data_IF_351137090305
#
_entry.id   IF_351137090305
#
_cell.length_a   1.000
_cell.length_b   1.000
_cell.length_c   1.000
_cell.angle_alpha   90.00
_cell.angle_beta   90.00
_cell.angle_gamma   90.00
#
_symmetry.space_group_name_H-M   'P 1'
#
loop_
_entity.id
_entity.type
_entity.pdbx_description
1 polymer ?
#
# COMPACT_ATOMS: atom_id res chain seq x y z
N UNK A 1 17.64 -4.62 -0.70
CA UNK A 1 16.80 -4.60 0.56
C UNK A 1 15.98 -3.71 0.63
N UNK A 2 14.92 -2.85 0.90
CA UNK A 2 14.22 -2.08 1.17
C UNK A 2 12.65 -2.61 2.25
N UNK A 3 12.60 -1.37 2.11
CA UNK A 3 10.87 -1.40 2.98
C UNK A 3 10.13 -0.51 2.14
N UNK A 4 8.94 -1.10 1.63
CA UNK A 4 7.90 -1.01 0.39
C UNK A 4 6.82 -0.97 0.92
N UNK A 5 5.73 -0.04 0.86
CA UNK A 5 4.64 0.07 1.05
C UNK A 5 3.99 0.31 -0.13
N UNK A 6 2.97 -0.88 -0.67
CA UNK A 6 2.11 -0.14 -1.81
C UNK A 6 0.61 -0.44 -1.31
N UNK A 7 0.63 0.64 -2.07
CA UNK A 7 -1.23 1.16 -2.14
C UNK A 7 -2.27 0.33 -2.34
N UNK A 8 -3.54 0.09 -1.84
CA UNK A 8 -4.69 -0.40 -2.18
C UNK A 8 -5.09 -1.06 -3.54
N UNK A 9 -4.77 -0.24 -4.55
CA UNK A 9 -4.78 -0.31 -5.90
C UNK A 9 -4.14 -1.41 -6.65
N UNK A 10 -2.81 -1.10 -6.09
CA UNK A 10 -1.74 -2.56 -6.28
C UNK A 10 -2.13 -3.41 -5.97
N UNK A 11 -3.06 -3.71 -4.79
CA UNK A 11 -3.27 -5.11 -4.27
C UNK A 11 -4.61 -5.51 -4.49
N UNK A 12 -4.97 -4.70 -5.12
CA UNK A 12 -6.87 -5.01 -6.30
C UNK A 12 -6.20 -5.74 -7.46
N UNK A 13 -5.64 -4.70 -7.73
CA UNK A 13 -4.74 -5.96 -9.35
C UNK A 13 -4.12 -6.82 -9.19
N UNK A 14 -2.92 -6.85 -7.76
CA UNK A 14 -2.77 -8.24 -7.87
C UNK A 14 -3.12 -9.50 -7.97
N UNK A 15 -4.87 -9.18 -7.17
CA UNK A 15 -5.55 -9.84 -6.46
C UNK A 15 -7.12 -10.07 -7.99
N UNK A 16 -7.01 -8.98 -8.55
CA UNK A 16 -8.21 -8.80 -9.38
C UNK A 16 -8.28 -8.92 -10.49
N UNK A 17 -7.40 -8.52 -10.96
CA UNK A 17 -6.73 -7.81 -12.48
C UNK A 17 -5.91 -8.67 -13.26
N UNK A 18 -6.78 -9.08 -14.15
CA UNK A 18 -5.70 -9.79 -15.36
C UNK A 18 -5.66 -9.13 -16.69
N UNK A 19 -5.70 -7.89 -16.55
CA UNK A 19 -5.05 -6.51 -17.88
C UNK A 19 -3.39 -6.57 -17.21
N UNK A 20 -3.19 -5.22 -17.82
CA UNK A 20 -1.64 -5.10 -17.73
C UNK A 20 -1.57 -4.48 -16.67
N UNK A 21 -2.31 -4.28 -15.56
CA UNK A 21 -2.17 -3.72 -14.34
C UNK A 21 -1.79 -4.70 -13.13
N UNK A 22 -2.75 -5.74 -13.62
CA UNK A 22 -2.53 -6.77 -12.84
C UNK A 22 -1.12 -7.65 -12.91
N UNK A 23 -0.52 -7.80 -14.47
CA UNK A 23 0.83 -8.43 -14.89
C UNK A 23 1.63 -7.62 -14.32
N UNK A 24 1.56 -6.04 -14.10
CA UNK A 24 2.72 -4.98 -13.94
C UNK A 24 2.84 -5.35 -11.78
N UNK A 25 1.88 -5.49 -11.39
CA UNK A 25 1.57 -5.57 -9.99
C UNK A 25 2.33 -6.82 -9.64
N UNK A 26 2.31 -8.21 -10.69
CA UNK A 26 2.38 -9.67 -10.02
C UNK A 26 4.11 -9.17 -9.93
N UNK A 27 4.62 -8.59 -11.26
CA UNK A 27 5.70 -8.50 -11.58
C UNK A 27 6.36 -8.09 -10.32
N UNK A 28 5.99 -7.03 -10.20
CA UNK A 28 6.41 -6.11 -9.05
C UNK A 28 6.53 -6.87 -7.55
N UNK A 29 5.74 -7.81 -7.28
CA UNK A 29 5.78 -8.61 -6.40
C UNK A 29 7.27 -9.79 -6.43
N UNK A 30 7.00 -10.00 -7.26
CA UNK A 30 8.10 -11.05 -8.04
C UNK A 30 9.60 -10.31 -7.76
N UNK A 31 9.47 -9.37 -8.34
CA UNK A 31 10.78 -8.34 -8.22
C UNK A 31 11.35 -8.35 -6.62
N UNK A 32 10.65 -7.88 -6.04
CA UNK A 32 10.54 -7.41 -4.33
C UNK A 32 10.78 -8.75 -3.64
N UNK A 33 10.24 -9.83 -4.08
CA UNK A 33 10.62 -11.31 -3.26
C UNK A 33 12.07 -11.48 -3.31
N UNK A 34 12.77 -11.44 -5.06
CA UNK A 34 13.84 -11.94 -5.82
C UNK A 34 14.58 -10.73 -5.04
N UNK A 35 14.45 -9.78 -4.52
CA UNK A 35 15.67 -8.88 -3.50
C UNK A 35 15.67 -9.13 -2.12
N UNK A 36 14.78 -9.87 -1.73
CA UNK A 36 14.41 -9.73 -0.31
C UNK A 36 13.74 -8.75 0.30
N UNK A 37 13.12 -7.25 -0.74
CA UNK A 37 12.25 -6.40 0.18
C UNK A 37 11.59 -7.03 0.82
N UNK A 38 10.74 -5.89 2.28
CA UNK A 38 10.11 -6.22 2.99
C UNK A 38 8.77 -5.29 2.67
N UNK A 39 7.83 -6.19 1.90
CA UNK A 39 6.26 -5.81 1.45
C UNK A 39 5.45 -5.15 2.46
N UNK A 40 5.00 -4.06 2.79
CA UNK A 40 4.49 -3.53 3.70
C UNK A 40 3.33 -3.09 3.27
N UNK A 41 2.03 -2.89 3.89
CA UNK A 41 0.65 -2.63 3.81
C UNK A 41 0.10 -2.12 4.84
N UNK A 42 -0.56 -1.08 4.54
CA UNK A 42 -1.51 -0.65 6.09
C UNK A 42 -2.51 -1.42 6.10
N UNK A 43 -3.32 -1.19 7.26
CA UNK A 43 -4.45 -2.10 8.14
C UNK A 43 -6.01 -1.40 7.32
N UNK A 44 -5.76 -0.10 6.79
CA UNK A 44 -6.90 0.38 5.87
C UNK A 44 -6.57 0.20 4.55
N UNK A 45 -5.71 -0.55 4.17
CA UNK A 45 -5.21 -1.31 2.55
C UNK A 45 -6.00 -2.47 2.51
N UNK A 46 -6.05 -3.41 4.39
CA UNK A 46 -6.93 -4.94 4.38
C UNK A 46 -8.34 -4.47 4.35
N UNK A 47 -8.60 -3.50 5.03
CA UNK A 47 -10.08 -3.64 5.12
C UNK A 47 -10.78 -3.10 4.18
N UNK A 48 -10.00 -1.90 2.86
CA UNK A 48 -10.97 -1.65 1.71
C UNK A 48 -10.62 -2.66 0.48
N UNK A 49 -9.89 -3.80 0.60
CA UNK A 49 -9.92 -5.08 0.00
C UNK A 49 -10.60 -5.94 0.38
N UNK A 50 -11.00 -5.70 1.51
CA UNK A 50 -12.22 -6.99 1.88
C UNK A 50 -13.85 -6.17 1.40
N UNK A 51 -14.08 -4.88 1.02
CA UNK A 51 -15.30 -4.90 0.72
C UNK A 51 -15.67 -5.23 0.01
N UNK A 52 -15.53 -5.50 -1.47
CA UNK A 52 -16.13 -6.41 -2.56
C UNK A 52 -16.33 -7.65 -2.17
N UNK A 53 -16.01 -8.31 -1.59
CA UNK A 53 -16.29 -9.99 -1.21
C UNK A 53 -17.15 -10.07 -0.10
N UNK A 54 -16.94 -8.90 0.53
CA UNK A 54 -18.23 -8.90 1.76
C UNK A 54 -19.81 -8.20 0.63
N UNK A 55 -19.06 -7.52 0.27
CA UNK A 55 -20.78 -6.90 -0.60
C UNK A 55 -21.29 -8.33 -1.31
N UNK A 56 -20.11 -8.80 -2.07
CA UNK A 56 -21.07 -9.85 -2.84
C UNK A 56 -21.15 -11.26 -2.09
N UNK A 57 -21.02 -11.59 -0.57
CA UNK A 57 -21.23 -12.56 0.35
C UNK A 57 -20.04 -13.31 0.04
N UNK A 58 -19.12 -13.23 -0.43
CA UNK A 58 -17.39 -14.30 -0.62
C UNK A 58 -17.14 -14.54 -0.19
N UNK A 59 -17.32 -15.50 1.13
CA UNK A 59 -16.64 -15.76 2.10
C UNK A 59 -15.40 -16.75 2.23
N UNK A 60 -15.17 -17.40 0.93
CA UNK A 60 -14.29 -18.07 0.43
C UNK A 60 -12.60 -17.02 0.02
N UNK A 61 -13.27 -15.84 -0.32
CA UNK A 61 -12.38 -15.18 -1.03
C UNK A 61 -11.78 -14.45 0.41
N UNK A 62 -13.21 -13.58 1.33
CA UNK A 62 -12.43 -13.13 2.69
C UNK A 62 -11.37 -13.98 3.20
N UNK A 63 -12.13 -15.14 3.39
CA UNK A 63 -11.04 -16.18 4.39
C UNK A 63 -9.19 -16.19 3.42
N UNK A 64 -9.47 -16.01 1.86
CA UNK A 64 -8.28 -15.97 1.24
C UNK A 64 -7.66 -14.69 1.57
N UNK A 65 -7.80 -13.68 1.87
CA UNK A 65 -7.25 -12.20 1.89
C UNK A 65 -7.45 -12.15 3.35
N UNK A 66 -7.99 -12.92 4.35
CA UNK A 66 -7.54 -12.62 5.37
C UNK A 66 -5.71 -13.44 5.95
N UNK A 67 -5.95 -14.58 5.30
CA UNK A 67 -5.03 -15.46 5.42
C UNK A 67 -3.50 -14.88 4.89
N UNK A 68 -3.70 -14.17 3.59
CA UNK A 68 -2.60 -13.77 2.77
C UNK A 68 -1.98 -12.96 4.13
N UNK A 69 -3.11 -11.71 4.41
CA UNK A 69 -2.22 -10.65 5.52
C UNK A 69 -2.06 -11.17 6.87
N UNK A 70 -1.98 -12.26 6.67
CA UNK A 70 -1.90 -13.24 8.28
C UNK A 70 -0.19 -13.91 8.08
N UNK A 71 -0.22 -14.19 6.99
CA UNK A 71 0.88 -15.23 6.75
C UNK A 71 2.36 -14.71 6.96
N UNK A 72 2.32 -13.69 7.19
CA UNK A 72 3.69 -13.19 6.75
C UNK A 72 4.94 -12.90 5.88
N UNK A 73 3.81 -12.89 4.50
CA UNK A 73 4.46 -12.49 3.75
C UNK A 73 4.20 -11.11 3.25
N UNK A 74 3.77 -10.45 3.89
CA UNK A 74 3.30 -8.64 4.05
C UNK A 74 3.37 -8.41 5.33
N UNK A 75 4.25 -7.13 5.43
CA UNK A 75 4.08 -6.60 7.13
C UNK A 75 2.95 -5.95 7.42
N UNK A 76 2.21 -5.81 7.66
CA UNK A 76 0.82 -5.06 7.87
C UNK A 76 0.94 -4.18 9.47
N UNK A 77 0.81 -3.01 9.32
CA UNK A 77 1.13 -1.43 9.66
C UNK A 77 -0.19 -1.03 10.16
N UNK A 78 -0.25 -0.83 11.17
CA UNK A 78 -1.43 -0.16 12.05
C UNK A 78 -1.07 1.33 11.92
N UNK A 79 -2.42 1.90 11.62
CA UNK A 79 -2.39 3.52 12.13
C UNK A 79 -2.42 3.97 13.68
N UNK A 80 -1.47 4.31 13.71
CA UNK A 80 -1.40 4.49 15.35
C UNK A 80 -1.30 6.06 15.28
N UNK A 81 -1.42 6.24 17.09
CA UNK A 81 -1.44 7.72 17.33
C UNK A 81 -0.18 8.63 16.86
N UNK A 82 1.05 7.84 16.71
CA UNK A 82 2.27 8.75 15.78
C UNK A 82 2.04 8.62 14.57
N UNK A 83 0.90 8.02 13.58
CA UNK A 83 0.95 8.31 12.29
C UNK A 83 -0.42 9.13 12.83
N UNK A 84 -1.07 9.77 13.58
CA UNK A 84 -2.17 11.30 13.46
C UNK A 84 -0.79 12.00 13.00
N UNK A 85 -0.21 12.04 14.01
CA UNK A 85 0.95 13.22 13.73
C UNK A 85 1.10 13.73 12.25
N UNK A 86 1.77 12.98 11.82
CA UNK A 86 2.28 12.95 10.13
C UNK A 86 0.55 13.10 9.22
N UNK A 87 -0.34 12.71 9.28
CA UNK A 87 -1.51 12.61 8.90
C UNK A 87 -2.10 13.70 8.68
N UNK A 88 -1.37 14.69 10.51
CA UNK A 88 -2.02 16.25 10.32
C UNK A 88 -1.59 17.04 9.79
N UNK A 89 -0.29 17.12 9.67
CA UNK A 89 0.87 17.79 8.89
C UNK A 89 0.70 17.77 7.49
N UNK A 90 0.36 16.38 7.12
CA UNK A 90 -0.24 15.89 5.69
C UNK A 90 -1.36 16.93 5.00
N UNK A 91 -2.17 17.14 6.01
CA UNK A 91 -3.67 17.19 5.78
C UNK A 91 -3.63 19.10 5.92
N UNK A 92 -2.93 19.62 6.92
CA UNK A 92 -2.70 20.73 6.72
C UNK A 92 -2.04 21.72 5.97
N UNK A 93 -0.85 20.84 5.47
CA UNK A 93 0.14 21.01 4.22
C UNK A 93 -0.49 20.76 3.17
N UNK A 94 -0.75 19.78 2.61
CA UNK A 94 -1.62 19.81 1.23
C UNK A 94 -2.79 19.37 1.09
N UNK A 95 -3.00 19.26 -0.28
CA UNK A 95 -4.86 18.63 -0.66
C UNK A 95 -4.52 17.53 -0.83
N UNK A 96 -4.45 17.02 0.33
CA UNK A 96 -4.78 15.88 -0.18
C UNK A 96 -5.70 14.77 0.70
N UNK A 97 -6.40 13.74 0.31
CA UNK A 97 -7.41 13.36 0.59
C UNK A 97 -6.77 12.27 2.06
N UNK A 98 -7.70 11.84 2.59
CA UNK A 98 -7.81 11.18 4.27
C UNK A 98 -6.88 9.86 3.67
N UNK A 99 -7.41 8.87 2.97
CA UNK A 99 -7.29 7.67 2.58
C UNK A 99 -5.51 7.82 2.17
N UNK A 100 -5.08 8.75 1.57
CA UNK A 100 -3.89 8.79 0.49
C UNK A 100 -3.17 9.56 2.21
N UNK A 101 -3.27 9.78 2.84
CA UNK A 101 -2.58 10.82 4.15
C UNK A 101 -2.62 9.12 4.91
N UNK A 102 -3.26 8.68 5.16
CA UNK A 102 -3.15 7.42 5.94
C UNK A 102 -2.20 6.29 5.48
N UNK A 103 -2.37 6.25 4.16
CA UNK A 103 -0.82 5.40 3.97
C UNK A 103 0.62 6.33 3.65
N UNK A 104 0.26 7.54 3.41
CA UNK A 104 1.90 7.83 3.44
C UNK A 104 2.20 8.06 4.97
N UNK A 105 1.34 8.18 6.23
CA UNK A 105 1.48 8.02 7.72
C UNK A 105 2.23 6.67 7.76
N UNK A 106 1.37 6.01 7.17
CA UNK A 106 1.72 4.45 7.43
C UNK A 106 2.99 4.00 7.17
N UNK A 107 3.50 4.65 6.07
CA UNK A 107 4.62 4.11 5.77
C UNK A 107 5.69 5.08 5.97
N UNK A 108 5.48 6.02 6.48
CA UNK A 108 6.66 6.81 7.76
C UNK A 108 6.61 5.64 8.67
N UNK A 109 5.57 5.84 9.15
CA UNK A 109 5.86 5.00 10.47
C UNK A 109 6.77 3.60 10.45
N UNK A 110 6.19 2.87 9.45
CA UNK A 110 6.98 1.38 9.02
C UNK A 110 8.39 2.03 8.83
N UNK A 111 8.98 3.04 8.48
CA UNK A 111 10.58 3.83 7.70
C UNK A 111 10.27 3.12 6.98
N UNK A 112 9.15 2.97 5.55
CA UNK A 112 9.68 2.55 4.31
C UNK A 112 10.56 3.62 3.80
N UNK A 113 11.43 3.14 2.84
CA UNK A 113 12.06 3.53 1.66
C UNK A 113 11.29 4.36 0.68
N UNK A 114 10.31 3.51 -0.18
CA UNK A 114 9.58 3.25 -1.36
C UNK A 114 8.07 3.40 -0.71
N UNK A 115 7.61 3.89 -1.54
CA UNK A 115 5.47 3.70 -1.55
C UNK A 115 5.20 3.51 -3.46
N UNK A 116 4.96 2.40 -3.29
CA UNK A 116 4.03 2.01 -4.71
C UNK A 116 3.12 2.69 -4.96
N UNK A 117 2.66 3.22 -6.25
CA UNK A 117 1.21 3.38 -6.25
C UNK A 117 0.81 3.73 -7.69
N UNK A 118 -0.29 3.70 -8.26
CA UNK A 118 -1.18 4.18 -9.39
C UNK A 118 -1.48 5.19 -9.51
N UNK A 119 -1.50 6.18 -8.48
CA UNK A 119 -1.59 7.75 -8.25
C UNK A 119 -1.10 8.33 -7.88
N UNK A 120 -0.71 9.02 -9.27
CA UNK A 120 0.73 10.16 -9.87
C UNK A 120 0.44 11.59 -8.99
N UNK A 121 -0.80 11.57 -7.70
CA UNK A 121 -0.59 12.88 -7.42
C UNK A 121 -0.23 12.94 -6.03
N UNK A 122 0.22 11.78 -5.54
CA UNK A 122 0.94 11.50 -3.98
C UNK A 122 2.64 11.79 -4.70
N UNK A 123 3.07 12.44 -5.71
CA UNK A 123 4.45 11.97 -6.35
C UNK A 123 5.34 13.52 -5.96
N UNK A 124 4.26 14.89 -5.47
CA UNK A 124 4.85 16.01 -5.39
C UNK A 124 4.82 16.43 -4.23
N UNK A 125 4.81 15.67 -2.86
CA UNK A 125 4.44 15.75 -1.45
C UNK A 125 5.65 15.08 -0.76
N UNK A 126 6.52 16.64 0.11
CA UNK A 126 7.42 17.03 0.92
C UNK A 126 7.17 16.63 1.95
N UNK A 127 7.54 15.82 3.02
CA UNK A 127 7.69 15.92 4.64
C UNK A 127 9.33 15.56 4.93
N UNK A 128 9.82 15.45 5.85
CA UNK A 128 10.76 14.61 6.50
C UNK A 128 10.58 13.35 6.59
N UNK A 129 10.81 12.06 6.70
CA UNK A 129 10.80 10.68 6.52
C UNK A 129 9.76 10.48 5.89
N UNK A 130 9.22 10.67 5.35
CA UNK A 130 8.14 10.23 3.88
C UNK A 130 9.02 9.08 2.98
N UNK A 131 8.32 8.38 2.63
CA UNK A 131 8.97 7.45 1.82
C UNK A 131 8.93 8.07 0.04
N UNK A 132 9.83 8.04 -0.89
CA UNK A 132 9.71 8.23 -2.10
C UNK A 132 8.78 7.45 -2.87
N UNK A 133 8.01 7.87 -2.99
CA UNK A 133 6.60 7.59 -3.88
C UNK A 133 7.05 7.08 -5.05
N UNK A 134 6.86 6.17 -5.67
CA UNK A 134 6.94 5.84 -7.00
C UNK A 134 5.71 5.26 -7.80
N UNK A 135 5.82 5.29 -9.41
CA UNK A 135 4.41 4.94 -9.75
C UNK A 135 4.44 3.51 -10.10
N UNK A 136 3.48 2.46 -9.98
CA UNK A 136 3.67 1.14 -10.39
C UNK A 136 3.94 1.15 -11.87
N UNK A 137 3.78 2.30 -13.31
CA UNK A 137 4.39 2.13 -14.81
C UNK A 137 5.51 2.70 -14.50
N UNK A 138 6.24 3.34 -14.03
CA UNK A 138 7.49 3.86 -14.26
C UNK A 138 8.51 3.39 -12.63
N UNK A 139 8.18 2.37 -12.45
CA UNK A 139 8.55 1.88 -11.21
C UNK A 139 9.69 1.16 -11.34
N UNK A 140 11.05 1.71 -10.42
CA UNK A 140 12.67 0.94 -10.70
C UNK A 140 12.56 -0.34 -9.92
N UNK A 141 11.43 -0.33 -9.64
CA UNK A 141 11.48 -2.22 -8.90
C UNK A 141 11.20 -3.15 -9.49
#
# INVERSE_FOLDING_TARGET
MSRILVDTNILIYLFEDDSEFGNRSRQLFENMNLRNDTVVVSSMSVGELLIKPKKDANNAVVAHYLEFFQSGLVEVVDFNVSCSETFSDLRAQFAIKSPDAIQLSCAKEAKCDFMVTNDLRLSGIFLPGLPIVLSLGASPI
#
